data_IF_308164386821
#
_entry.id   IF_308164386821
#
_cell.length_a   1.000
_cell.length_b   1.000
_cell.length_c   1.000
_cell.angle_alpha   90.00
_cell.angle_beta   90.00
_cell.angle_gamma   90.00
#
_symmetry.space_group_name_H-M   'P 1'
#
loop_
_entity.id
_entity.type
_entity.pdbx_description
1 polymer ?
#
# COMPACT_ATOMS: atom_id res chain seq x y z
N UNK A 1 8.81 37.06 52.02
CA UNK A 1 8.59 39.00 51.67
C UNK A 1 10.42 40.02 51.46
N UNK A 2 11.10 40.33 50.62
CA UNK A 2 10.85 40.89 49.77
C UNK A 2 10.67 40.03 48.24
N UNK A 3 9.71 40.42 47.42
CA UNK A 3 9.82 41.43 46.29
C UNK A 3 10.56 42.18 45.36
N UNK A 4 11.13 41.86 44.42
CA UNK A 4 11.35 42.08 43.26
C UNK A 4 11.37 41.59 42.21
N UNK A 5 10.79 41.99 40.81
CA UNK A 5 10.17 43.14 39.84
C UNK A 5 10.08 42.61 38.52
N UNK A 6 9.08 42.82 37.93
CA UNK A 6 8.43 42.62 36.98
C UNK A 6 9.46 43.43 35.67
N UNK A 7 9.56 42.92 34.50
CA UNK A 7 10.20 43.38 33.51
C UNK A 7 9.46 42.42 32.20
N UNK A 8 8.50 43.68 32.12
CA UNK A 8 7.68 43.51 30.38
C UNK A 8 8.84 44.06 29.53
N UNK A 9 9.00 43.12 28.50
CA UNK A 9 9.59 43.55 27.24
C UNK A 9 8.17 43.53 26.30
N UNK A 10 7.49 44.54 25.74
CA UNK A 10 6.60 44.75 24.63
C UNK A 10 7.66 45.53 23.82
N UNK A 11 7.55 45.08 22.53
CA UNK A 11 8.22 45.87 21.54
C UNK A 11 7.04 45.00 20.07
N UNK A 12 6.23 45.99 19.94
CA UNK A 12 5.11 45.95 19.01
C UNK A 12 5.98 46.23 17.40
N UNK A 13 5.22 46.17 15.82
CA UNK A 13 4.89 46.52 14.95
C UNK A 13 5.72 46.20 13.73
N UNK A 14 4.02 45.91 12.67
CA UNK A 14 3.90 46.23 11.31
C UNK A 14 4.98 45.96 10.31
N UNK A 15 4.25 44.78 9.36
CA UNK A 15 3.43 45.10 8.30
C UNK A 15 4.34 45.36 6.95
N UNK A 16 3.67 44.51 6.57
CA UNK A 16 4.11 44.83 4.58
C UNK A 16 3.65 43.53 3.93
N UNK A 17 2.21 43.75 3.44
CA UNK A 17 1.21 43.29 2.35
C UNK A 17 2.20 43.88 0.90
N UNK A 18 2.36 42.92 0.16
CA UNK A 18 2.40 43.29 -1.14
C UNK A 18 1.30 42.85 -2.03
N UNK A 19 -0.04 43.21 -2.55
CA UNK A 19 -0.42 43.51 -3.86
C UNK A 19 -0.03 44.30 -4.79
N UNK A 20 0.30 43.15 -5.73
CA UNK A 20 0.03 44.05 -7.45
C UNK A 20 0.24 42.57 -7.94
N UNK A 21 -1.41 42.83 -8.70
CA UNK A 21 -1.90 43.19 -9.73
C UNK A 21 -1.10 43.77 -10.84
N UNK A 22 -0.82 43.24 -11.78
CA UNK A 22 -1.87 44.04 -13.39
C UNK A 22 -1.31 43.13 -14.11
N UNK A 23 -2.41 43.34 -15.48
CA UNK A 23 -2.36 43.54 -16.93
C UNK A 23 -1.46 42.70 -17.53
N UNK A 24 -2.17 41.42 -18.86
CA UNK A 24 -2.93 41.95 -19.81
C UNK A 24 -1.25 41.98 -20.81
N UNK A 25 -1.44 40.84 -21.84
CA UNK A 25 -2.14 41.51 -23.37
C UNK A 25 -2.62 40.17 -24.30
N UNK A 26 -4.01 40.16 -24.91
CA UNK A 26 -4.80 39.36 -25.75
C UNK A 26 -3.96 39.82 -27.36
N UNK A 27 -4.12 38.52 -28.10
CA UNK A 27 -4.50 39.02 -29.58
C UNK A 27 -4.60 37.79 -29.97
N UNK A 28 -6.17 37.99 -30.65
CA UNK A 28 -6.79 37.04 -31.56
C UNK A 28 -6.98 37.75 -32.94
N UNK A 29 -6.50 37.45 -34.32
CA UNK A 29 -7.13 37.93 -35.29
C UNK A 29 -6.42 37.13 -36.70
N UNK A 30 -7.69 36.21 -37.17
CA UNK A 30 -8.48 35.91 -38.46
C UNK A 30 -7.65 35.79 -40.13
N UNK A 31 -8.50 35.01 -40.41
CA UNK A 31 -8.93 34.27 -41.50
C UNK A 31 -7.52 34.61 -42.62
N UNK A 32 -8.17 33.27 -43.54
CA UNK A 32 -8.43 33.40 -45.05
C UNK A 32 -8.77 32.22 -45.52
N UNK A 33 -10.50 32.39 -45.69
CA UNK A 33 -10.98 31.03 -47.16
C UNK A 33 -10.30 30.91 -47.69
N UNK A 34 -10.79 30.24 -48.67
CA UNK A 34 -10.85 30.09 -50.25
C UNK A 34 -11.73 29.14 -50.19
N UNK A 35 -13.08 29.19 -51.16
CA UNK A 35 -13.76 28.47 -51.91
C UNK A 35 -13.18 28.61 -53.02
N UNK A 36 -13.18 27.20 -53.81
CA UNK A 36 -13.11 26.76 -55.46
C UNK A 36 -14.17 25.66 -55.42
N UNK A 37 -15.55 25.87 -55.99
CA UNK A 37 -16.25 24.86 -57.15
C UNK A 37 -16.02 25.14 -58.32
N UNK A 38 -16.14 24.10 -59.07
CA UNK A 38 -16.49 23.94 -60.59
C UNK A 38 -16.56 22.63 -60.65
N UNK A 39 -17.28 21.96 -60.72
CA UNK A 39 -18.06 21.51 -62.22
C UNK A 39 -17.63 21.12 -63.60
N UNK A 40 -17.52 19.86 -63.95
CA UNK A 40 -18.97 19.59 -65.15
C UNK A 40 -18.47 17.87 -65.60
N UNK A 41 -19.91 17.27 -65.25
CA UNK A 41 -20.13 16.13 -66.89
C UNK A 41 -19.25 15.47 -67.26
N UNK A 42 -19.42 14.16 -67.35
CA UNK A 42 -19.48 13.36 -68.26
C UNK A 42 -20.07 11.83 -68.22
N UNK A 43 -21.79 11.73 -68.22
CA UNK A 43 -22.35 11.30 -69.66
C UNK A 43 -22.35 10.15 -69.99
N UNK A 44 -23.49 8.67 -69.13
CA UNK A 44 -23.29 7.56 -69.60
C UNK A 44 -24.70 7.34 -70.40
N UNK A 45 -24.44 6.58 -71.75
CA UNK A 45 -25.60 5.94 -72.58
C UNK A 45 -25.92 5.15 -72.18
N UNK A 46 -27.40 4.57 -72.67
CA UNK A 46 -28.50 4.36 -71.95
C UNK A 46 -28.54 2.71 -73.10
N UNK A 47 -28.93 1.52 -72.89
CA UNK A 47 -29.52 0.33 -73.22
C UNK A 47 -29.59 -0.89 -74.27
N UNK A 48 -29.49 -1.87 -74.68
CA UNK A 48 -30.58 -2.18 -73.48
C UNK A 48 -30.35 -4.01 -73.49
N UNK A 49 -31.24 -4.42 -72.30
CA UNK A 49 -31.98 -6.06 -72.18
C UNK A 49 -31.42 -6.90 -73.42
N UNK A 50 -31.09 -8.24 -72.87
CA UNK A 50 -31.88 -9.78 -72.53
C UNK A 50 -30.83 -10.98 -72.65
N UNK A 51 -31.34 -11.58 -71.87
CA UNK A 51 -30.59 -13.47 -71.76
C UNK A 51 -29.53 -13.96 -71.53
N UNK A 52 -29.29 -14.92 -70.79
CA UNK A 52 -29.21 -16.30 -70.88
C UNK A 52 -28.46 -16.67 -69.96
N UNK A 53 -29.32 -17.72 -69.02
CA UNK A 53 -28.45 -19.12 -68.36
C UNK A 53 -27.18 -18.99 -68.10
N UNK A 54 -27.69 -19.92 -66.36
CA UNK A 54 -26.79 -21.03 -65.96
C UNK A 54 -25.36 -20.60 -65.52
N UNK A 55 -24.28 -20.78 -64.01
CA UNK A 55 -23.54 -22.07 -64.11
C UNK A 55 -23.35 -21.83 -62.74
N UNK A 56 -24.10 -23.24 -61.92
CA UNK A 56 -23.21 -23.47 -60.50
C UNK A 56 -21.77 -22.83 -60.39
N UNK A 57 -21.96 -22.47 -58.84
CA UNK A 57 -20.45 -23.33 -58.23
C UNK A 57 -20.10 -22.64 -56.82
N UNK A 58 -20.03 -23.17 -55.30
CA UNK A 58 -20.25 -22.97 -54.41
C UNK A 58 -19.89 -21.54 -53.06
N UNK A 59 -20.77 -21.08 -52.72
CA UNK A 59 -20.50 -20.80 -51.24
C UNK A 59 -19.02 -21.54 -50.41
N UNK A 60 -18.81 -19.94 -50.17
CA UNK A 60 -17.57 -19.75 -48.52
C UNK A 60 -16.68 -18.56 -48.19
N UNK A 61 -17.09 -17.82 -49.05
CA UNK A 61 -16.21 -16.62 -49.09
C UNK A 61 -16.90 -15.47 -48.40
N UNK A 62 -18.28 -15.34 -47.36
CA UNK A 62 -18.21 -14.58 -46.28
C UNK A 62 -18.25 -14.19 -45.16
N UNK A 63 -17.83 -15.11 -44.71
CA UNK A 63 -17.65 -15.02 -42.99
C UNK A 63 -15.81 -14.74 -42.32
N UNK A 64 -15.55 -13.90 -43.21
CA UNK A 64 -13.95 -13.07 -42.37
C UNK A 64 -14.38 -11.55 -42.30
N UNK A 65 -15.38 -11.13 -41.23
CA UNK A 65 -14.85 -10.44 -39.90
C UNK A 65 -15.39 -9.23 -39.21
N UNK A 66 -16.04 -9.19 -38.08
CA UNK A 66 -15.14 -9.42 -36.92
C UNK A 66 -15.43 -10.15 -35.56
N UNK A 67 -15.08 -11.50 -35.25
CA UNK A 67 -14.75 -11.76 -34.50
C UNK A 67 -13.86 -11.43 -33.27
N UNK A 68 -13.99 -10.23 -33.48
CA UNK A 68 -12.45 -9.37 -33.14
C UNK A 68 -13.21 -8.46 -31.38
N UNK A 69 -14.23 -8.13 -31.40
CA UNK A 69 -14.94 -7.44 -30.14
C UNK A 69 -15.65 -8.38 -29.15
N UNK A 70 -16.01 -9.16 -29.66
CA UNK A 70 -16.44 -10.40 -28.65
C UNK A 70 -15.31 -11.00 -27.85
N UNK A 71 -14.18 -11.12 -28.80
CA UNK A 71 -12.97 -11.41 -27.42
C UNK A 71 -12.00 -10.49 -26.82
N UNK A 72 -12.14 -9.30 -27.21
CA UNK A 72 -11.96 -8.61 -26.27
C UNK A 72 -12.07 -7.97 -24.85
N UNK A 73 -13.36 -8.12 -24.80
CA UNK A 73 -14.17 -7.88 -23.75
C UNK A 73 -14.36 -9.33 -22.55
N UNK A 74 -14.36 -10.32 -23.53
CA UNK A 74 -14.42 -11.37 -22.28
C UNK A 74 -12.96 -11.96 -22.17
N UNK A 75 -11.96 -11.24 -22.68
CA UNK A 75 -10.69 -11.05 -22.84
C UNK A 75 -10.12 -10.93 -20.83
N UNK A 76 -10.74 -9.43 -21.11
CA UNK A 76 -10.77 -8.45 -20.68
C UNK A 76 -11.25 -8.45 -18.95
N UNK A 77 -12.48 -9.31 -19.43
CA UNK A 77 -12.74 -10.35 -17.97
C UNK A 77 -12.28 -11.09 -17.66
N UNK A 78 -11.90 -12.08 -18.40
CA UNK A 78 -10.83 -12.94 -17.77
C UNK A 78 -9.83 -12.81 -17.47
N UNK A 79 -9.05 -11.61 -18.03
CA UNK A 79 -7.96 -10.68 -17.51
C UNK A 79 -8.04 -10.37 -16.13
N UNK A 80 -9.33 -9.80 -15.80
CA UNK A 80 -9.55 -9.18 -14.33
C UNK A 80 -9.89 -10.48 -13.63
N UNK A 81 -10.67 -11.41 -13.98
CA UNK A 81 -11.11 -12.44 -13.27
C UNK A 81 -9.44 -13.65 -13.14
N UNK A 82 -8.65 -13.39 -13.76
CA UNK A 82 -7.68 -14.08 -13.59
C UNK A 82 -6.50 -13.37 -12.76
N UNK A 83 -6.70 -12.03 -13.03
CA UNK A 83 -5.56 -11.19 -11.96
C UNK A 83 -6.30 -11.05 -10.05
N UNK A 84 -7.48 -11.41 -10.46
CA UNK A 84 -7.85 -11.62 -8.70
C UNK A 84 -8.10 -12.84 -8.25
N UNK A 85 -7.30 -14.00 -9.07
CA UNK A 85 -7.08 -15.13 -8.40
C UNK A 85 -5.48 -15.36 -7.88
N UNK A 86 -4.68 -13.94 -7.99
CA UNK A 86 -3.44 -14.02 -7.25
C UNK A 86 -4.05 -12.92 -6.12
N UNK A 87 -5.23 -12.80 -5.08
CA UNK A 87 -5.70 -12.29 -4.66
C UNK A 87 -5.91 -13.79 -3.95
N UNK A 88 -6.47 -14.28 -3.96
CA UNK A 88 -6.71 -15.87 -3.40
C UNK A 88 -5.09 -16.75 -2.84
N UNK A 89 -5.30 -16.66 -1.44
CA UNK A 89 -4.28 -17.22 -1.06
C UNK A 89 -4.19 -18.47 -1.01
N UNK A 90 -2.56 -18.74 -2.03
CA UNK A 90 -2.11 -19.66 -2.49
C UNK A 90 -2.07 -20.82 -1.12
N UNK A 91 -2.88 -21.10 -1.14
CA UNK A 91 -2.79 -22.47 -0.11
C UNK A 91 -1.48 -23.45 -0.43
N UNK A 92 0.09 -23.56 0.10
CA UNK A 92 1.01 -24.29 -0.05
C UNK A 92 1.14 -25.07 -0.96
N UNK A 93 2.85 -24.59 -1.49
CA UNK A 93 3.82 -25.40 -2.14
C UNK A 93 4.67 -24.70 -1.33
N UNK A 94 5.36 -25.31 -0.01
CA UNK A 94 6.58 -25.45 0.31
C UNK A 94 7.31 -26.95 -0.20
N UNK A 95 8.32 -26.57 -0.55
CA UNK A 95 9.14 -27.32 -1.30
C UNK A 95 9.39 -28.26 -0.04
N UNK A 96 9.35 -29.88 -0.26
CA UNK A 96 9.44 -30.63 0.29
C UNK A 96 11.04 -31.13 0.49
N UNK A 97 12.32 -30.38 0.93
CA UNK A 97 12.70 -30.62 1.81
C UNK A 97 13.66 -30.33 2.62
N UNK A 98 13.27 -31.38 3.60
CA UNK A 98 13.85 -30.91 5.34
C UNK A 98 13.04 -31.96 6.29
N UNK A 99 13.69 -33.28 6.53
CA UNK A 99 12.59 -33.52 8.00
C UNK A 99 13.15 -32.74 9.18
N UNK A 100 12.02 -31.73 9.58
CA UNK A 100 12.34 -31.45 10.87
C UNK A 100 11.51 -32.13 12.05
N UNK A 101 11.89 -32.84 13.05
CA UNK A 101 11.59 -33.04 13.65
C UNK A 101 10.72 -32.17 14.42
N UNK A 102 9.19 -33.01 15.10
CA UNK A 102 8.37 -31.97 15.93
C UNK A 102 8.73 -30.77 16.53
N UNK A 103 8.46 -29.86 15.55
CA UNK A 103 8.85 -28.44 16.45
C UNK A 103 6.99 -28.02 14.90
N UNK A 104 5.88 -27.35 16.13
CA UNK A 104 4.52 -26.85 15.47
C UNK A 104 5.04 -25.72 14.60
N UNK A 105 4.29 -25.57 14.13
CA UNK A 105 3.72 -24.57 12.76
C UNK A 105 5.13 -23.25 12.57
N UNK A 106 6.31 -23.11 12.09
CA UNK A 106 7.24 -21.90 12.00
C UNK A 106 6.38 -20.93 11.78
N UNK A 107 6.06 -20.17 12.51
CA UNK A 107 5.63 -18.52 12.46
C UNK A 107 6.99 -17.58 11.93
N UNK A 108 6.59 -16.98 10.99
CA UNK A 108 7.92 -16.22 10.46
C UNK A 108 8.41 -16.64 8.97
N UNK A 109 8.65 -15.91 8.63
CA UNK A 109 9.53 -16.38 7.22
C UNK A 109 10.34 -15.31 6.54
N UNK A 110 11.34 -15.39 5.01
CA UNK A 110 12.02 -14.25 4.63
C UNK A 110 10.89 -13.57 4.13
N UNK A 111 11.84 -12.24 4.17
CA UNK A 111 10.58 -10.92 3.05
C UNK A 111 11.64 -9.73 2.75
N UNK A 112 11.02 -9.22 1.58
CA UNK A 112 11.74 -8.22 1.21
C UNK A 112 10.77 -7.20 0.85
N UNK A 113 11.17 -6.18 1.75
CA UNK A 113 10.28 -4.59 1.69
C UNK A 113 11.03 -3.53 1.57
N UNK A 114 10.41 -2.38 1.19
CA UNK A 114 10.98 -1.35 1.37
C UNK A 114 10.62 -0.36 2.70
N UNK A 115 11.86 0.08 3.46
CA UNK A 115 11.61 1.07 4.35
C UNK A 115 10.69 2.44 3.76
N UNK A 116 10.29 3.15 4.59
CA UNK A 116 10.12 4.61 5.06
C UNK A 116 11.42 5.59 4.06
N UNK A 117 12.51 5.32 4.45
CA UNK A 117 13.71 6.00 3.48
C UNK A 117 13.67 5.40 2.23
N UNK A 118 12.45 4.28 1.24
CA UNK A 118 13.29 3.86 0.05
C UNK A 118 13.95 2.91 0.23
N UNK A 119 14.70 2.28 1.17
CA UNK A 119 15.68 1.11 1.04
C UNK A 119 15.20 -0.06 1.31
N UNK A 120 15.46 -0.80 0.17
CA UNK A 120 15.63 -2.28 0.31
C UNK A 120 15.67 -2.90 1.83
N UNK A 121 14.98 -3.56 2.29
CA UNK A 121 15.15 -4.10 3.79
C UNK A 121 14.38 -5.66 3.80
N UNK A 122 15.34 -6.54 4.26
CA UNK A 122 14.84 -7.68 4.33
C UNK A 122 15.02 -8.33 6.12
N UNK A 123 14.71 -9.50 6.38
CA UNK A 123 15.03 -10.35 7.02
C UNK A 123 16.67 -9.98 8.28
N UNK A 124 17.78 -10.40 7.27
CA UNK A 124 18.89 -9.93 7.50
C UNK A 124 19.52 -8.90 8.24
N UNK A 125 18.20 -7.85 7.22
CA UNK A 125 19.16 -6.31 8.24
C UNK A 125 18.36 -6.09 9.40
N UNK A 126 17.66 -6.75 10.33
CA UNK A 126 16.84 -6.96 11.30
C UNK A 126 17.16 -8.27 12.64
N UNK A 127 18.64 -8.96 12.07
CA UNK A 127 19.03 -9.80 12.82
C UNK A 127 20.02 -9.23 13.84
N UNK A 128 20.31 -9.24 15.26
CA UNK A 128 20.78 -8.80 16.46
C UNK A 128 20.52 -8.09 17.44
N UNK A 129 18.68 -7.93 16.94
CA UNK A 129 17.88 -6.43 17.45
C UNK A 129 16.46 -7.78 18.06
N UNK A 130 16.46 -6.94 18.98
CA UNK A 130 15.08 -7.29 19.59
C UNK A 130 14.04 -6.38 18.94
N UNK A 131 12.90 -7.06 18.43
CA UNK A 131 11.93 -6.36 17.84
C UNK A 131 10.69 -6.47 18.13
N UNK A 132 9.81 -5.26 17.92
CA UNK A 132 8.43 -5.25 18.54
C UNK A 132 7.37 -5.37 17.00
N UNK A 133 6.95 -6.37 16.55
CA UNK A 133 6.59 -6.08 14.87
C UNK A 133 5.35 -5.90 14.95
N UNK A 134 4.80 -4.32 14.48
CA UNK A 134 2.57 -4.72 14.34
C UNK A 134 2.91 -4.56 13.04
N UNK A 135 1.63 -4.98 12.60
CA UNK A 135 0.90 -5.04 11.21
C UNK A 135 0.01 -3.82 11.10
N UNK A 136 -0.36 -2.94 10.40
CA UNK A 136 -1.42 -2.11 10.54
C UNK A 136 -1.54 -1.05 8.95
N UNK A 137 -2.12 0.30 9.14
CA UNK A 137 -2.36 0.87 7.79
C UNK A 137 -2.49 2.56 8.16
N UNK A 138 -1.88 3.39 7.52
CA UNK A 138 -1.97 4.80 8.33
C UNK A 138 -3.50 5.34 7.95
N UNK A 139 -4.54 5.15 7.47
CA UNK A 139 -6.14 5.65 7.43
C UNK A 139 -7.02 4.33 8.00
N UNK A 140 -6.22 4.05 9.30
CA UNK A 140 -7.27 3.42 10.40
C UNK A 140 -7.74 4.35 11.27
N UNK A 141 -8.96 4.00 11.30
CA UNK A 141 -10.01 5.35 12.36
C UNK A 141 -9.49 5.56 13.90
N UNK A 142 -9.48 3.95 14.34
CA UNK A 142 -9.05 4.22 15.90
C UNK A 142 -7.92 3.18 16.42
N UNK A 143 -8.10 2.11 15.74
CA UNK A 143 -6.90 0.73 16.42
C UNK A 143 -5.59 1.19 16.20
N UNK A 144 -5.17 1.56 14.63
CA UNK A 144 -4.01 2.09 14.43
C UNK A 144 -3.16 3.28 15.92
N UNK A 145 -3.87 4.14 15.58
CA UNK A 145 -3.18 5.24 16.57
C UNK A 145 -2.85 4.87 17.59
N UNK A 146 -4.04 3.84 18.37
CA UNK A 146 -3.84 3.70 19.85
C UNK A 146 -2.61 2.67 20.17
N UNK A 147 -2.96 1.34 19.33
CA UNK A 147 -1.56 0.85 19.75
C UNK A 147 -0.47 1.18 19.17
N UNK A 148 -0.04 2.23 18.73
CA UNK A 148 1.18 2.74 17.97
C UNK A 148 1.57 3.92 19.13
N UNK A 149 0.48 4.56 19.90
CA UNK A 149 0.61 5.43 21.27
C UNK A 149 1.27 3.91 22.19
N UNK A 150 1.12 3.57 22.34
CA UNK A 150 0.81 1.96 23.10
C UNK A 150 2.04 1.33 23.07
N UNK A 151 2.52 1.04 22.02
CA UNK A 151 3.93 0.64 21.44
C UNK A 151 4.49 1.52 21.78
N UNK A 152 4.58 2.93 21.57
CA UNK A 152 5.49 3.87 22.03
C UNK A 152 5.69 4.16 23.17
N UNK A 153 4.73 3.85 24.10
CA UNK A 153 4.75 4.25 25.72
C UNK A 153 5.66 2.84 26.25
N UNK A 154 5.44 1.73 25.67
CA UNK A 154 5.76 0.77 26.38
C UNK A 154 7.38 0.53 25.33
N UNK A 155 8.01 0.86 24.91
CA UNK A 155 9.25 0.76 24.54
C UNK A 155 10.14 2.12 25.29
N UNK A 156 9.46 2.95 26.10
CA UNK A 156 9.87 4.22 26.40
C UNK A 156 10.29 3.86 27.74
N UNK A 157 8.79 2.77 28.04
CA UNK A 157 9.15 2.22 29.70
C UNK A 157 10.23 1.16 29.84
N UNK A 158 10.28 0.74 28.65
CA UNK A 158 11.88 -0.65 28.61
C UNK A 158 12.78 0.55 28.78
N UNK A 159 13.26 1.07 27.82
CA UNK A 159 14.24 1.72 27.74
C UNK A 159 14.64 2.62 29.09
N UNK A 160 13.84 3.11 29.58
CA UNK A 160 14.13 4.01 30.81
C UNK A 160 13.85 3.03 32.38
N UNK A 161 13.15 2.21 32.27
CA UNK A 161 13.17 1.83 33.46
C UNK A 161 14.55 0.49 33.71
N UNK A 162 14.56 -0.48 32.49
CA UNK A 162 14.98 -1.86 32.48
C UNK A 162 16.12 -2.04 31.53
N UNK A 163 16.68 -0.95 30.96
CA UNK A 163 17.60 -0.76 30.23
C UNK A 163 17.83 -2.04 28.99
N UNK A 164 16.23 -1.90 28.35
CA UNK A 164 16.19 -3.42 27.43
C UNK A 164 16.07 -2.13 26.28
N UNK A 165 17.07 -2.20 25.18
CA UNK A 165 16.71 -1.96 23.96
C UNK A 165 15.62 -2.68 22.66
N UNK A 166 14.80 -2.55 22.28
CA UNK A 166 13.95 -3.27 21.46
C UNK A 166 13.95 -1.80 19.87
N UNK A 167 13.45 -2.48 18.54
CA UNK A 167 13.60 -1.65 17.28
C UNK A 167 12.31 -1.90 17.44
N UNK A 168 11.39 -1.08 17.54
CA UNK A 168 9.71 -0.79 16.81
C UNK A 168 9.65 -1.26 15.31
N UNK A 169 9.11 -1.74 14.33
CA UNK A 169 8.75 -2.36 13.38
C UNK A 169 7.51 -2.72 12.83
N UNK A 170 6.99 -1.41 12.38
CA UNK A 170 5.84 -1.10 11.65
C UNK A 170 5.45 -1.24 10.34
N UNK A 171 4.52 -2.72 10.16
CA UNK A 171 4.47 -3.10 8.38
C UNK A 171 3.18 -2.51 7.93
N UNK A 172 3.00 -2.18 7.21
CA UNK A 172 1.63 -1.74 6.49
C UNK A 172 0.96 -3.24 5.67
N UNK A 173 -0.07 -2.81 5.80
CA UNK A 173 -1.04 -4.16 5.14
C UNK A 173 -1.58 -3.85 4.34
N UNK A 174 -1.66 -2.09 3.53
CA UNK A 174 -2.34 -1.10 2.64
C UNK A 174 -1.11 -0.57 1.99
N UNK A 175 -0.28 -1.47 1.17
CA UNK A 175 0.66 -0.59 0.02
C UNK A 175 0.10 0.45 -0.76
N UNK A 176 -1.27 0.68 -1.49
CA UNK A 176 -1.68 1.48 -2.24
C UNK A 176 -2.02 2.79 -1.99
N UNK A 177 -2.29 2.91 -0.92
CA UNK A 177 -2.27 4.51 0.11
C UNK A 177 -0.98 4.58 0.82
N UNK A 178 -0.05 3.60 1.34
CA UNK A 178 0.63 3.54 2.39
C UNK A 178 2.21 3.88 1.34
N UNK A 179 2.38 5.01 0.62
CA UNK A 179 3.91 5.55 0.14
C UNK A 179 4.97 5.42 1.32
N UNK A 180 6.06 5.71 1.07
CA UNK A 180 7.48 5.43 2.10
C UNK A 180 7.43 7.15 2.59
N UNK A 181 7.08 7.68 1.92
CA UNK A 181 6.50 9.26 2.81
C UNK A 181 6.12 9.85 3.62
N UNK A 182 4.18 9.11 3.05
CA UNK A 182 3.56 9.05 3.88
C UNK A 182 3.68 8.59 5.33
N UNK A 183 4.22 6.92 4.64
CA UNK A 183 4.55 6.27 6.20
C UNK A 183 5.44 6.81 7.24
N UNK A 184 6.29 7.28 6.50
CA UNK A 184 7.66 8.01 7.56
C UNK A 184 7.06 8.92 8.36
N UNK A 185 5.90 10.38 7.42
CA UNK A 185 5.56 11.26 8.26
C UNK A 185 4.32 10.96 9.24
N UNK A 186 3.92 9.82 8.89
CA UNK A 186 2.49 9.20 9.97
C UNK A 186 3.21 8.50 11.10
N UNK A 187 4.56 7.59 11.19
CA UNK A 187 5.15 6.87 12.29
C UNK A 187 6.19 8.26 13.25
N UNK A 188 6.44 8.89 12.00
CA UNK A 188 6.97 10.38 13.03
C UNK A 188 6.46 10.81 14.28
N UNK A 189 5.09 11.11 14.28
CA UNK A 189 4.11 11.85 14.81
C UNK A 189 4.12 10.97 15.47
N UNK A 190 4.20 9.68 16.35
CA UNK A 190 4.33 8.76 17.48
C UNK A 190 5.77 9.02 18.07
N UNK A 191 6.57 7.99 17.14
CA UNK A 191 7.86 7.47 17.86
C UNK A 191 8.82 7.47 16.29
N UNK A 192 9.91 8.34 16.33
CA UNK A 192 10.86 8.52 15.82
C UNK A 192 11.86 7.39 15.18
N UNK A 193 11.54 6.40 16.50
CA UNK A 193 12.31 5.47 16.44
C UNK A 193 11.49 4.10 15.23
N UNK A 194 10.05 3.91 14.93
CA UNK A 194 9.58 3.24 14.68
C UNK A 194 9.83 3.32 13.15
N UNK A 195 10.87 2.29 12.67
CA UNK A 195 10.83 1.41 11.20
C UNK A 195 9.70 1.26 10.66
N UNK A 196 9.25 2.00 9.00
CA UNK A 196 8.37 1.71 8.23
C UNK A 196 8.62 1.07 7.47
N UNK A 197 7.89 -0.15 7.18
CA UNK A 197 8.15 -1.24 6.26
C UNK A 197 6.74 -1.28 5.05
N UNK A 198 6.64 -0.58 3.83
CA UNK A 198 6.11 -0.71 3.02
C UNK A 198 6.56 -1.86 1.70
N UNK A 199 5.85 -2.03 0.68
CA UNK A 199 6.00 -2.37 -0.93
C UNK A 199 5.15 -2.91 -1.81
N UNK A 200 5.60 -3.69 -2.43
CA UNK A 200 4.55 -4.28 -3.34
C UNK A 200 3.41 -4.92 -2.85
N UNK A 201 2.38 -5.04 -3.26
CA UNK A 201 1.05 -5.71 -2.54
C UNK A 201 1.39 -7.60 -2.22
N UNK A 202 2.35 -7.98 -3.56
CA UNK A 202 3.04 -9.35 -3.48
C UNK A 202 3.28 -9.62 -2.27
N UNK A 203 4.30 -8.62 -1.76
CA UNK A 203 5.72 -9.36 -0.81
C UNK A 203 4.93 -8.87 0.88
N UNK A 204 4.18 -7.73 0.51
CA UNK A 204 3.24 -7.26 2.13
C UNK A 204 2.59 -8.88 2.28
N UNK A 205 2.03 -9.54 1.24
CA UNK A 205 0.77 -10.12 1.10
C UNK A 205 1.71 -11.51 1.64
N UNK A 206 2.64 -12.07 1.14
CA UNK A 206 3.75 -13.06 1.18
C UNK A 206 4.16 -12.53 3.34
N UNK A 207 4.48 -11.89 3.54
CA UNK A 207 5.17 -11.77 4.55
C UNK A 207 3.41 -11.67 5.66
N UNK A 208 2.70 -11.54 5.20
CA UNK A 208 1.50 -11.45 6.46
C UNK A 208 0.95 -12.72 6.21
N UNK A 209 1.26 -13.43 5.09
CA UNK A 209 0.85 -15.30 5.10
C UNK A 209 2.02 -15.57 6.34
N UNK A 210 3.03 -15.76 5.70
CA UNK A 210 4.06 -16.20 7.10
C UNK A 210 3.96 -15.80 8.13
N UNK A 211 3.50 -14.57 9.05
CA UNK A 211 3.50 -14.24 9.82
C UNK A 211 2.26 -14.29 10.47
N UNK A 212 1.07 -15.16 9.71
CA UNK A 212 -0.10 -15.30 10.14
C UNK A 212 -0.99 -14.34 10.33
N UNK A 213 -0.71 -13.07 9.89
CA UNK A 213 -1.66 -12.02 10.18
C UNK A 213 -2.40 -12.16 8.95
N UNK A 214 -4.65 -12.00 9.27
CA UNK A 214 -5.56 -11.65 8.43
C UNK A 214 -5.28 -10.57 8.00
N UNK A 215 -5.62 -10.02 7.01
CA UNK A 215 -6.12 -8.86 6.68
C UNK A 215 -7.00 -9.12 5.20
N UNK A 216 -7.99 -7.95 5.44
CA UNK A 216 -9.18 -7.99 4.28
C UNK A 216 -9.94 -6.28 3.77
N UNK A 217 -9.81 -6.30 2.74
CA UNK A 217 -10.25 -4.91 2.01
C UNK A 217 -11.95 -5.26 2.24
N UNK A 218 -12.60 -4.11 2.99
CA UNK A 218 -14.16 -3.72 3.35
C UNK A 218 -14.60 -2.67 2.33
N UNK A 219 -14.83 -2.74 1.20
CA UNK A 219 -15.76 -1.58 1.31
C UNK A 219 -16.38 -1.33 1.65
N UNK A 220 -16.51 0.47 1.56
CA UNK A 220 -17.70 1.11 2.20
C UNK A 220 -18.30 1.87 1.02
N UNK A 221 -19.30 2.72 1.38
CA UNK A 221 -20.13 3.57 0.71
C UNK A 221 -19.45 4.25 0.15
N UNK A 222 -18.79 4.42 -1.38
CA UNK A 222 -18.15 5.50 -2.21
C UNK A 222 -17.25 4.80 -2.44
N UNK A 223 -16.25 5.26 -2.73
CA UNK A 223 -14.56 5.43 -3.14
C UNK A 223 -13.52 4.97 -1.87
N UNK A 224 -14.28 4.91 -0.76
CA UNK A 224 -13.27 4.47 0.09
C UNK A 224 -13.77 3.35 0.79
N UNK A 225 -12.76 2.91 1.22
CA UNK A 225 -11.72 1.33 2.36
C UNK A 225 -11.50 1.37 3.21
N UNK A 226 -11.92 0.64 4.07
CA UNK A 226 -11.16 -0.11 5.48
C UNK A 226 -10.45 -1.32 5.15
N UNK A 227 -9.50 -1.81 5.77
CA UNK A 227 -8.66 -3.24 6.10
C UNK A 227 -9.35 -3.36 6.96
N UNK A 228 -9.86 -4.28 7.42
CA UNK A 228 -10.17 -5.38 8.58
C UNK A 228 -8.69 -6.06 9.04
N UNK A 229 -7.95 -6.02 9.89
CA UNK A 229 -6.61 -6.93 9.99
C UNK A 229 -6.75 -7.26 11.43
N UNK A 230 -5.63 -8.43 12.01
CA UNK A 230 -5.70 -9.13 12.95
C UNK A 230 -4.49 -7.72 13.47
N UNK A 231 -4.78 -7.17 14.87
CA UNK A 231 -4.33 -6.42 15.63
C UNK A 231 -3.46 -7.15 16.51
N UNK A 232 -2.24 -7.90 16.56
CA UNK A 232 -1.31 -8.34 17.78
C UNK A 232 0.04 -7.81 17.04
N UNK A 233 0.78 -7.46 17.76
CA UNK A 233 2.02 -7.54 18.17
C UNK A 233 2.65 -8.58 18.17
N UNK A 234 4.25 -8.89 17.64
CA UNK A 234 4.99 -9.62 17.65
C UNK A 234 6.13 -9.32 18.61
N UNK A 235 6.81 -9.92 19.11
CA UNK A 235 7.96 -10.26 20.20
C UNK A 235 9.03 -10.73 19.31
N UNK A 236 9.95 -10.42 18.31
CA UNK A 236 11.23 -11.43 17.89
C UNK A 236 12.10 -11.34 18.69
N UNK A 237 13.42 -12.30 18.93
CA UNK A 237 14.37 -12.09 19.39
C UNK A 237 15.32 -12.07 17.97
N UNK A 238 16.65 -11.99 18.98
CA UNK A 238 17.73 -11.04 17.66
C UNK A 238 17.61 -12.60 16.19
N UNK A 239 17.20 -13.63 16.27
CA UNK A 239 17.63 -14.44 15.21
C UNK A 239 16.07 -14.56 14.31
N UNK A 240 15.20 -13.19 14.53
CA UNK A 240 14.05 -13.39 13.85
C UNK A 240 12.91 -14.47 14.05
N UNK A 241 13.88 -15.48 15.73
CA UNK A 241 12.08 -15.89 15.73
C UNK A 241 11.11 -15.22 16.82
N UNK A 242 10.00 -15.91 16.49
CA UNK A 242 8.99 -14.89 17.31
C UNK A 242 9.09 -15.85 18.90
N UNK A 243 9.32 -14.55 20.08
CA UNK A 243 9.05 -15.34 21.35
C UNK A 243 7.54 -15.28 21.85
N UNK A 244 6.91 -14.09 21.20
CA UNK A 244 5.82 -14.21 21.88
C UNK A 244 4.95 -13.04 21.55
N UNK A 245 3.67 -13.34 21.49
CA UNK A 245 2.44 -12.38 20.68
C UNK A 245 1.48 -11.42 21.46
N UNK A 246 1.44 -10.01 21.75
CA UNK A 246 0.61 -9.66 22.12
C UNK A 246 -0.56 -9.15 21.91
N UNK A 247 -2.04 -9.22 22.08
CA UNK A 247 -3.19 -8.90 21.81
C UNK A 247 -3.78 -7.26 21.98
N UNK A 248 -4.73 -6.88 21.71
CA UNK A 248 -5.60 -6.03 21.62
C UNK A 248 -5.76 -5.28 23.29
N UNK A 249 -6.09 -6.82 24.17
CA UNK A 249 -6.51 -6.76 25.73
C UNK A 249 -5.39 -5.84 26.02
N UNK A 250 -4.13 -5.98 25.95
CA UNK A 250 -2.67 -5.57 26.42
C UNK A 250 -3.21 -3.65 26.49
N UNK A 251 -2.60 -3.15 27.71
CA UNK A 251 -2.03 -1.86 28.15
C UNK A 251 -0.30 -1.62 27.93
N UNK A 252 -0.11 -0.52 27.89
CA UNK A 252 1.26 -0.12 27.88
C UNK A 252 2.20 -0.77 28.91
N UNK A 253 1.76 -0.63 30.80
CA UNK A 253 2.44 -0.97 31.13
C UNK A 253 2.64 -2.73 31.28
N UNK A 254 1.08 -3.24 31.03
CA UNK A 254 1.48 -4.79 31.21
C UNK A 254 2.06 -5.44 30.00
N UNK A 255 1.97 -4.42 28.69
CA UNK A 255 3.01 -5.12 27.57
C UNK A 255 4.37 -4.84 27.97
N UNK A 256 4.92 -3.69 28.68
CA UNK A 256 6.29 -3.78 28.88
C UNK A 256 6.64 -4.72 29.71
N UNK A 257 5.95 -4.83 30.77
CA UNK A 257 5.95 -5.61 32.47
C UNK A 257 6.31 -7.61 31.50
N UNK A 258 5.42 -8.01 30.73
CA UNK A 258 5.43 -8.84 30.04
C UNK A 258 6.78 -8.94 29.17
N UNK A 259 7.08 -8.27 28.52
CA UNK A 259 8.26 -7.55 27.40
C UNK A 259 9.50 -8.28 28.10
N UNK A 260 9.54 -7.52 29.17
CA UNK A 260 10.85 -7.57 30.79
C UNK A 260 11.04 -8.86 31.26
N UNK A 261 9.33 -9.92 31.18
CA UNK A 261 9.55 -11.30 31.65
C UNK A 261 9.77 -12.18 30.87
N UNK A 262 9.85 -12.08 29.41
CA UNK A 262 10.26 -12.38 28.10
C UNK A 262 12.00 -12.92 28.43
N UNK A 263 12.41 -11.25 28.66
CA UNK A 263 13.83 -11.26 28.34
C UNK A 263 14.51 -12.03 29.34
N UNK A 264 14.32 -11.94 30.80
CA UNK A 264 14.73 -12.67 31.82
C UNK A 264 15.07 -13.85 31.53
N UNK A 265 13.57 -15.09 31.28
CA UNK A 265 13.42 -16.30 31.15
C UNK A 265 14.10 -16.62 30.20
N UNK A 266 14.62 -15.97 28.70
CA UNK A 266 15.57 -16.18 27.84
C UNK A 266 17.51 -16.06 28.52
N UNK A 267 17.32 -15.09 29.43
CA UNK A 267 18.57 -14.84 29.90
C UNK A 267 19.40 -15.70 31.01
N UNK A 268 17.98 -17.03 31.87
CA UNK A 268 18.15 -17.61 32.89
C UNK A 268 18.38 -19.23 32.27
#
# INVERSE_FOLDING_TARGET
MPVLRVSLFSHGKKFAEALFSSTRCVTPMKFRSSSYMRSANMSYKSGPLLTQEQSTSPIWRSYLIPTSVLGGIGGALLFWHMNDEKRAILKGQGSNEGCSTGKGPVIGGPFSLIDSDGRLVTEKDLLGEWILLYFGYTSSPDVGPAELSKLAKAIDTLGSKQNIKIRPVFVTIDPQRDTPSQLHAYLKEFDGRIKGLTGPVGSIRQMAHEYRVYFKKIEEDGDDYLVESSHNMYLMNPNMEIVRSFGLEYNAEQLSEDIHKEFQKIAT
#
